data_IF_401973257506
#
_entry.id   IF_401973257506
#
_cell.length_a   1.000
_cell.length_b   1.000
_cell.length_c   1.000
_cell.angle_alpha   90.00
_cell.angle_beta   90.00
_cell.angle_gamma   90.00
#
_symmetry.space_group_name_H-M   'P 1'
#
loop_
_entity.id
_entity.type
_entity.pdbx_description
1 polymer ?
#
# COMPACT_ATOMS: atom_id res chain seq x y z
N UNK A 1 13.49 24.21 40.39
CA UNK A 1 13.22 24.33 38.66
C UNK A 1 12.37 23.13 38.45
N UNK A 2 11.12 22.94 38.45
CA UNK A 2 10.39 21.60 38.95
C UNK A 2 9.29 22.11 37.65
N UNK A 3 9.24 21.58 36.51
CA UNK A 3 8.23 21.24 35.56
C UNK A 3 8.85 20.32 34.76
N UNK A 4 7.92 19.22 34.55
CA UNK A 4 6.55 18.81 35.26
C UNK A 4 6.66 17.67 33.62
N UNK A 5 6.55 16.02 33.94
CA UNK A 5 6.60 15.29 33.10
C UNK A 5 4.83 15.56 32.03
N UNK A 6 4.36 15.32 31.30
CA UNK A 6 3.48 15.32 30.74
C UNK A 6 2.84 13.52 30.77
N UNK A 7 2.21 13.55 31.86
CA UNK A 7 1.42 11.70 31.85
C UNK A 7 0.41 11.49 31.09
N UNK A 8 -0.03 9.95 30.53
CA UNK A 8 -0.59 9.91 29.81
C UNK A 8 -2.25 9.79 29.63
N UNK A 9 -2.31 10.86 30.74
CA UNK A 9 -3.65 11.21 31.44
C UNK A 9 -4.25 12.47 30.49
N UNK A 10 -3.26 13.05 29.62
CA UNK A 10 -3.56 14.58 29.36
C UNK A 10 -3.99 14.22 27.74
N UNK A 11 -3.53 13.16 27.46
CA UNK A 11 -4.20 12.84 26.08
C UNK A 11 -5.35 12.09 26.15
N UNK A 12 -5.83 11.28 27.01
CA UNK A 12 -7.24 10.96 26.94
C UNK A 12 -8.24 11.76 27.68
N UNK A 13 -7.51 13.12 28.17
CA UNK A 13 -9.10 13.66 28.76
C UNK A 13 -8.97 14.77 27.62
N UNK A 14 -8.24 15.52 26.46
CA UNK A 14 -8.31 15.88 25.35
C UNK A 14 -9.21 14.78 24.88
N UNK A 15 -9.41 14.05 24.35
CA UNK A 15 -10.33 12.89 22.65
C UNK A 15 -11.55 12.84 23.78
N UNK A 16 -11.48 12.84 25.22
CA UNK A 16 -13.33 13.01 25.74
C UNK A 16 -13.33 14.03 25.37
N UNK A 17 -13.29 15.50 25.50
CA UNK A 17 -13.87 16.85 25.25
C UNK A 17 -14.52 16.57 23.59
N UNK A 18 -13.73 16.32 23.01
CA UNK A 18 -14.11 16.39 21.14
C UNK A 18 -14.91 15.62 20.95
N UNK A 19 -15.44 14.50 21.91
CA UNK A 19 -16.59 13.64 21.58
C UNK A 19 -18.03 13.45 22.67
N UNK A 20 -17.54 14.09 23.94
CA UNK A 20 -19.04 14.45 24.33
C UNK A 20 -19.14 15.48 24.74
N UNK A 21 -20.68 15.98 24.32
CA UNK A 21 -21.24 17.02 24.54
C UNK A 21 -21.02 18.12 25.78
N UNK A 22 -20.41 19.31 25.40
CA UNK A 22 -20.42 20.28 26.45
C UNK A 22 -21.36 20.23 27.93
N UNK A 23 -22.33 19.49 27.95
CA UNK A 23 -23.18 19.29 28.98
C UNK A 23 -23.43 18.28 29.77
N UNK A 24 -22.19 17.61 29.77
CA UNK A 24 -22.12 16.23 30.45
C UNK A 24 -23.04 15.18 30.11
N UNK A 25 -24.49 15.40 29.47
CA UNK A 25 -25.82 14.37 29.90
C UNK A 25 -25.46 13.75 28.05
N UNK A 26 -25.68 12.47 28.59
CA UNK A 26 -25.89 11.43 27.16
C UNK A 26 -26.91 12.22 26.74
N UNK A 27 -26.98 11.87 25.26
CA UNK A 27 -28.13 12.48 24.78
C UNK A 27 -29.60 12.09 24.98
N UNK A 28 -30.56 12.51 24.90
CA UNK A 28 -31.87 11.78 25.63
C UNK A 28 -32.09 10.62 24.81
N UNK A 29 -32.05 10.25 23.48
CA UNK A 29 -31.82 8.86 22.74
C UNK A 29 -31.56 8.02 22.99
N UNK A 30 -30.19 8.47 23.37
CA UNK A 30 -28.87 7.26 23.86
C UNK A 30 -29.16 6.04 25.31
N UNK A 31 -30.24 7.36 25.79
CA UNK A 31 -30.31 6.45 27.14
C UNK A 31 -31.73 5.45 27.16
N UNK A 32 -33.01 6.24 26.00
CA UNK A 32 -33.87 5.34 25.22
C UNK A 32 -33.65 4.26 24.58
N UNK A 33 -32.60 4.69 23.96
CA UNK A 33 -31.74 3.15 23.27
C UNK A 33 -31.41 2.57 24.01
N UNK A 34 -30.46 3.09 25.04
CA UNK A 34 -29.93 1.31 26.16
C UNK A 34 -31.43 0.86 26.58
N UNK A 35 -32.50 1.79 27.78
CA UNK A 35 -33.52 1.10 27.83
C UNK A 35 -33.78 0.05 26.89
N UNK A 36 -34.34 0.81 25.67
CA UNK A 36 -35.31 -0.47 24.92
C UNK A 36 -34.09 -1.70 24.26
N UNK A 37 -32.79 -1.56 24.29
CA UNK A 37 -32.16 -2.59 24.15
C UNK A 37 -31.79 -3.95 25.17
N UNK A 38 -32.01 -3.05 26.60
CA UNK A 38 -31.82 -4.08 28.09
C UNK A 38 -33.67 -4.61 28.21
N UNK A 39 -34.42 -3.98 27.72
CA UNK A 39 -35.44 -4.51 27.75
C UNK A 39 -35.77 -5.07 26.39
N UNK A 40 -35.53 -5.60 25.51
CA UNK A 40 -35.36 -6.55 24.37
C UNK A 40 -34.57 -7.87 24.71
N UNK A 41 -32.96 -7.31 25.10
CA UNK A 41 -32.28 -8.47 26.33
C UNK A 41 -33.28 -9.46 27.15
N UNK A 42 -33.54 -8.57 28.19
CA UNK A 42 -34.62 -9.24 29.12
C UNK A 42 -35.49 -9.99 28.25
N UNK A 43 -36.49 -9.80 27.47
CA UNK A 43 -37.44 -10.09 26.96
C UNK A 43 -36.96 -11.61 26.37
N UNK A 44 -35.87 -11.45 25.59
CA UNK A 44 -35.28 -11.90 24.74
C UNK A 44 -35.09 -13.46 26.39
N UNK A 45 -34.47 -13.20 26.98
CA UNK A 45 -33.99 -14.51 27.89
C UNK A 45 -35.03 -14.74 28.19
N UNK A 46 -35.73 -14.23 29.09
CA UNK A 46 -37.16 -14.64 29.55
C UNK A 46 -38.00 -15.21 28.74
N UNK A 47 -38.21 -15.15 26.92
CA UNK A 47 -38.97 -16.28 26.18
C UNK A 47 -37.54 -17.67 26.38
N UNK A 48 -36.58 -17.32 26.07
CA UNK A 48 -35.74 -18.57 26.54
C UNK A 48 -35.73 -19.40 26.96
N UNK A 49 -36.11 -18.66 28.71
CA UNK A 49 -35.61 -19.29 29.75
C UNK A 49 -37.53 -20.36 29.87
N UNK A 50 -38.51 -19.20 29.36
CA UNK A 50 -40.03 -20.11 29.35
C UNK A 50 -40.14 -21.03 28.22
N UNK A 51 -39.55 -20.88 27.40
CA UNK A 51 -39.28 -22.28 26.20
C UNK A 51 -38.98 -23.01 27.02
N UNK A 52 -37.14 -22.94 27.65
CA UNK A 52 -37.13 -24.52 28.00
C UNK A 52 -38.05 -25.00 29.37
N UNK A 53 -38.38 -23.79 30.53
CA UNK A 53 -39.29 -24.24 31.37
C UNK A 53 -40.76 -25.30 30.33
N UNK A 54 -41.15 -24.85 29.60
CA UNK A 54 -42.29 -25.22 28.77
C UNK A 54 -42.19 -26.42 28.20
N UNK A 55 -40.83 -26.38 27.84
CA UNK A 55 -40.42 -28.14 27.25
C UNK A 55 -40.15 -28.77 27.88
N UNK A 56 -39.31 -28.44 29.27
CA UNK A 56 -39.53 -29.33 30.35
C UNK A 56 -41.11 -29.83 30.72
N UNK A 57 -41.90 -29.83 30.10
CA UNK A 57 -43.27 -30.87 30.36
C UNK A 57 -42.45 -32.67 31.16
N UNK A 58 -43.27 -32.58 32.41
CA UNK A 58 -42.38 -33.54 33.00
C UNK A 58 -43.18 -34.58 31.66
N UNK A 59 -42.73 -35.87 30.49
CA UNK A 59 -42.50 -36.80 30.14
C UNK A 59 -42.18 -37.43 31.12
N UNK A 60 -42.62 -38.39 31.61
CA UNK A 60 -42.55 -39.24 32.73
C UNK A 60 -41.49 -39.79 32.87
N UNK A 61 -40.81 -39.90 33.93
CA UNK A 61 -39.68 -40.83 34.61
C UNK A 61 -38.44 -41.31 33.84
N UNK A 62 -38.09 -40.90 32.41
CA UNK A 62 -37.40 -41.01 31.92
C UNK A 62 -35.99 -40.01 32.21
N UNK A 63 -34.68 -40.59 32.79
CA UNK A 63 -33.30 -39.81 33.14
C UNK A 63 -32.62 -38.92 32.09
N UNK A 64 -32.85 -38.01 32.55
CA UNK A 64 -32.33 -37.05 31.42
C UNK A 64 -30.83 -37.72 31.05
N UNK A 65 -30.42 -38.35 31.86
CA UNK A 65 -29.27 -38.64 30.99
C UNK A 65 -29.03 -39.78 30.55
N UNK A 66 -30.31 -41.18 30.31
CA UNK A 66 -30.61 -41.73 29.41
C UNK A 66 -31.25 -41.29 28.08
N UNK A 67 -31.45 -39.57 27.87
CA UNK A 67 -32.11 -39.13 26.82
C UNK A 67 -30.30 -38.60 26.06
N UNK A 68 -29.57 -38.42 26.88
CA UNK A 68 -28.30 -37.83 26.72
C UNK A 68 -27.10 -39.00 25.93
N UNK A 69 -27.13 -40.72 26.86
CA UNK A 69 -26.67 -41.56 26.59
C UNK A 69 -27.31 -41.89 24.81
N UNK A 70 -28.60 -42.08 25.03
CA UNK A 70 -29.51 -42.46 23.47
C UNK A 70 -28.59 -41.74 22.36
N UNK A 71 -28.93 -40.47 22.56
CA UNK A 71 -28.21 -38.81 21.73
C UNK A 71 -26.90 -39.43 21.26
N UNK A 72 -25.80 -39.99 22.28
CA UNK A 72 -24.38 -39.88 22.33
C UNK A 72 -24.44 -41.25 21.45
N UNK A 73 -24.96 -42.55 21.55
CA UNK A 73 -24.96 -43.62 21.06
C UNK A 73 -25.74 -43.46 19.91
N UNK A 74 -26.41 -42.95 19.58
CA UNK A 74 -27.05 -42.76 17.97
C UNK A 74 -25.82 -42.20 16.71
N UNK A 75 -25.55 -40.88 17.36
CA UNK A 75 -24.71 -39.82 16.89
C UNK A 75 -23.23 -40.71 16.90
N UNK A 76 -22.63 -41.66 18.29
CA UNK A 76 -21.67 -42.42 17.93
C UNK A 76 -21.89 -43.94 16.97
N UNK A 77 -23.18 -44.40 17.07
CA UNK A 77 -23.70 -45.13 15.96
C UNK A 77 -23.17 -44.27 14.41
N UNK A 78 -23.62 -43.48 14.21
CA UNK A 78 -24.13 -42.31 12.99
C UNK A 78 -22.35 -42.23 12.58
N UNK A 79 -21.51 -41.82 13.40
CA UNK A 79 -19.74 -41.77 13.20
C UNK A 79 -19.32 -42.68 12.67
N UNK A 80 -19.85 -44.35 13.19
CA UNK A 80 -19.72 -45.26 12.97
C UNK A 80 -20.05 -46.34 12.12
N UNK A 81 -21.14 -45.86 11.32
CA UNK A 81 -21.09 -46.05 9.87
C UNK A 81 -20.12 -45.44 8.93
N UNK A 82 -19.69 -44.32 9.46
CA UNK A 82 -18.80 -43.07 8.44
C UNK A 82 -17.24 -43.79 8.31
N UNK A 83 -16.76 -44.51 9.80
CA UNK A 83 -16.05 -45.02 10.15
C UNK A 83 -16.16 -46.17 9.97
N UNK A 84 -17.05 -47.03 9.27
CA UNK A 84 -17.30 -48.15 8.75
C UNK A 84 -16.81 -48.12 7.06
N UNK A 85 -16.96 -47.06 6.59
CA UNK A 85 -15.87 -46.76 5.32
C UNK A 85 -14.51 -47.25 5.87
N UNK A 86 -14.33 -46.58 6.91
CA UNK A 86 -13.11 -46.43 6.90
C UNK A 86 -12.37 -48.09 7.84
N UNK A 87 -12.71 -48.49 7.96
CA UNK A 87 -12.94 -49.83 9.18
C UNK A 87 -13.24 -51.37 7.83
N UNK A 88 -13.69 -51.31 7.31
CA UNK A 88 -13.70 -52.13 5.88
C UNK A 88 -12.34 -52.26 5.95
N UNK A 89 -11.60 -51.12 5.87
CA UNK A 89 -9.91 -51.07 5.46
C UNK A 89 -9.25 -52.16 6.49
N UNK A 90 -9.88 -52.71 7.43
CA UNK A 90 -9.16 -53.57 8.18
C UNK A 90 -9.63 -55.00 9.01
N UNK A 91 -11.06 -55.24 8.37
CA UNK A 91 -11.21 -56.50 8.24
C UNK A 91 -11.25 -57.42 7.62
N UNK A 92 -11.10 -57.35 5.84
CA UNK A 92 -10.65 -57.54 4.57
C UNK A 92 -9.23 -58.05 4.52
N UNK A 93 -8.92 -59.10 4.90
CA UNK A 93 -7.65 -59.66 4.32
C UNK A 93 -7.69 -60.05 2.97
N UNK A 94 -7.32 -59.29 2.06
CA UNK A 94 -7.41 -60.02 0.95
C UNK A 94 -8.30 -59.87 -0.16
N UNK A 95 -8.79 -58.65 -0.12
CA UNK A 95 -9.26 -58.08 -1.34
C UNK A 95 -8.94 -56.49 -2.37
N UNK A 96 -8.32 -56.28 -3.11
CA UNK A 96 -7.63 -55.60 -3.82
C UNK A 96 -8.40 -53.99 -4.51
N UNK A 97 -9.79 -53.85 -3.80
CA UNK A 97 -10.82 -53.08 -4.21
C UNK A 97 -11.27 -52.01 -2.69
N UNK A 98 -10.87 -51.01 -3.61
CA UNK A 98 -11.38 -49.63 -2.63
C UNK A 98 -10.11 -48.33 -2.19
N UNK A 99 -9.18 -48.55 -2.96
CA UNK A 99 -7.80 -47.87 -2.76
C UNK A 99 -7.59 -47.24 -3.96
N UNK A 100 -8.00 -47.29 -4.84
CA UNK A 100 -8.19 -46.72 -6.17
C UNK A 100 -8.80 -45.44 -6.36
N UNK A 101 -10.01 -45.21 -5.99
CA UNK A 101 -10.78 -43.78 -6.14
C UNK A 101 -10.22 -42.99 -4.79
N UNK A 102 -9.54 -42.84 -3.58
CA UNK A 102 -9.19 -41.99 -2.88
C UNK A 102 -7.29 -41.44 -4.03
N UNK A 103 -6.59 -43.01 -4.15
CA UNK A 103 -5.90 -42.52 -4.84
C UNK A 103 -5.60 -41.86 -6.43
N UNK A 104 -6.92 -41.73 -6.97
CA UNK A 104 -7.09 -41.02 -8.31
C UNK A 104 -7.33 -39.21 -7.89
N UNK A 105 -8.43 -39.27 -6.87
CA UNK A 105 -8.73 -37.88 -6.15
C UNK A 105 -7.34 -37.29 -5.60
N UNK A 106 -6.39 -37.88 -5.22
CA UNK A 106 -5.25 -37.61 -4.50
C UNK A 106 -4.42 -37.20 -5.70
N UNK A 107 -4.39 -38.05 -6.59
CA UNK A 107 -3.60 -37.52 -8.08
C UNK A 107 -4.03 -36.11 -8.81
N UNK A 108 -5.42 -35.88 -8.36
CA UNK A 108 -6.14 -34.32 -9.37
C UNK A 108 -5.45 -33.93 -8.57
N UNK A 109 -5.39 -33.44 -7.30
CA UNK A 109 -4.99 -32.79 -6.15
C UNK A 109 -3.84 -32.17 -6.18
N UNK A 110 -3.01 -33.47 -6.18
CA UNK A 110 -1.28 -33.02 -6.99
C UNK A 110 -1.26 -32.34 -8.31
N UNK A 111 -1.74 -32.98 -9.22
CA UNK A 111 -2.31 -32.56 -10.53
C UNK A 111 -2.16 -31.06 -10.45
N UNK A 112 -3.22 -30.70 -9.93
CA UNK A 112 -4.02 -29.26 -9.61
C UNK A 112 -2.56 -28.09 -8.71
N UNK A 113 -2.44 -28.03 -7.53
CA UNK A 113 -1.08 -27.89 -7.21
C UNK A 113 -0.12 -27.80 -7.95
N UNK A 114 -0.11 -28.49 -8.89
CA UNK A 114 1.29 -28.48 -9.86
C UNK A 114 0.87 -27.58 -10.80
N UNK A 115 -0.19 -27.29 -11.59
CA UNK A 115 -0.72 -26.50 -12.31
C UNK A 115 -0.74 -24.89 -12.09
N UNK A 116 -1.15 -24.97 -10.49
CA UNK A 116 -1.32 -23.68 -9.63
C UNK A 116 0.39 -22.96 -9.40
N UNK A 117 1.50 -24.02 -9.19
CA UNK A 117 2.37 -23.20 -9.01
C UNK A 117 3.42 -22.87 -10.46
N UNK A 118 3.12 -23.54 -11.26
CA UNK A 118 3.46 -23.37 -12.40
C UNK A 118 3.01 -21.88 -13.26
N UNK A 119 1.77 -21.63 -12.80
CA UNK A 119 1.14 -19.77 -13.12
C UNK A 119 1.05 -19.00 -12.62
N UNK A 120 1.89 -19.64 -11.11
CA UNK A 120 2.22 -18.30 -10.11
C UNK A 120 3.56 -17.98 -10.49
N UNK A 121 4.66 -19.22 -10.71
CA UNK A 121 6.11 -18.77 -11.88
C UNK A 121 5.71 -18.04 -12.68
N UNK A 122 4.60 -18.46 -13.74
CA UNK A 122 4.55 -17.44 -15.19
C UNK A 122 3.95 -15.84 -14.72
N UNK A 123 3.45 -15.90 -13.60
CA UNK A 123 2.96 -14.36 -13.44
C UNK A 123 3.79 -13.41 -12.52
N UNK A 124 4.80 -14.60 -11.73
CA UNK A 124 6.06 -13.69 -11.02
C UNK A 124 6.78 -13.25 -12.07
N UNK A 125 7.19 -14.09 -12.87
CA UNK A 125 8.13 -13.77 -13.97
C UNK A 125 7.65 -12.54 -15.02
N UNK A 126 6.62 -12.45 -15.15
CA UNK A 126 5.54 -11.63 -16.10
C UNK A 126 5.92 -10.07 -15.48
N UNK A 127 5.52 -10.23 -13.97
CA UNK A 127 5.54 -8.82 -13.17
C UNK A 127 7.10 -8.68 -13.03
N UNK A 128 7.99 -9.61 -12.87
CA UNK A 128 9.64 -8.80 -12.59
C UNK A 128 9.72 -8.37 -14.36
N UNK A 129 9.59 -9.21 -15.57
CA UNK A 129 10.23 -8.76 -16.12
C UNK A 129 8.91 -7.19 -16.57
N UNK A 130 7.90 -7.10 -16.25
CA UNK A 130 7.28 -5.75 -16.60
C UNK A 130 8.01 -4.22 -15.37
N UNK A 131 8.57 -4.95 -14.31
CA UNK A 131 9.23 -3.58 -13.06
C UNK A 131 10.35 -3.36 -13.71
N UNK A 132 11.42 -4.84 -14.27
CA UNK A 132 12.47 -4.08 -15.01
C UNK A 132 12.26 -3.05 -16.30
N UNK A 133 11.49 -3.48 -16.78
CA UNK A 133 10.91 -2.59 -17.86
C UNK A 133 10.73 -1.07 -17.85
N UNK A 134 9.78 -1.02 -16.72
CA UNK A 134 9.69 0.05 -16.46
C UNK A 134 10.85 0.55 -15.92
N UNK A 135 11.89 0.13 -14.93
CA UNK A 135 12.98 0.33 -14.30
C UNK A 135 14.23 0.87 -15.36
N UNK A 136 14.12 0.50 -16.29
CA UNK A 136 14.42 0.51 -17.42
C UNK A 136 14.39 2.33 -18.43
N UNK A 137 12.91 1.89 -18.84
CA UNK A 137 12.53 3.13 -19.08
C UNK A 137 12.91 4.35 -18.56
N UNK A 138 12.58 4.46 -16.87
CA UNK A 138 12.72 5.79 -16.07
C UNK A 138 14.13 5.80 -16.24
N UNK A 139 15.37 5.46 -16.01
CA UNK A 139 16.22 5.23 -16.34
C UNK A 139 17.18 6.11 -17.61
N UNK A 140 16.42 5.81 -19.05
CA UNK A 140 16.42 6.30 -20.19
C UNK A 140 15.64 7.40 -20.38
N UNK A 141 14.93 7.59 -19.44
CA UNK A 141 14.04 8.95 -19.39
C UNK A 141 15.05 10.03 -18.97
N UNK A 142 15.73 10.99 -19.86
CA UNK A 142 15.93 12.24 -20.43
C UNK A 142 15.53 13.58 -19.61
N UNK A 143 14.99 12.36 -18.26
CA UNK A 143 14.73 13.83 -17.02
C UNK A 143 16.25 14.57 -16.00
N UNK A 144 16.06 15.65 -16.04
CA UNK A 144 17.38 16.34 -15.34
C UNK A 144 16.76 17.05 -14.37
N UNK A 145 16.87 16.53 -13.03
CA UNK A 145 16.40 17.31 -11.74
C UNK A 145 17.23 18.77 -11.85
N UNK A 146 16.27 19.54 -11.64
CA UNK A 146 16.73 20.98 -11.05
C UNK A 146 18.15 20.90 -10.60
N UNK A 147 19.24 21.51 -10.36
CA UNK A 147 20.53 21.58 -10.13
C UNK A 147 20.45 22.54 -8.27
N UNK A 148 19.43 24.00 -8.78
CA UNK A 148 18.96 24.46 -7.57
C UNK A 148 18.27 24.07 -6.37
N UNK A 149 16.93 23.66 -6.60
CA UNK A 149 16.03 23.08 -6.01
C UNK A 149 15.74 21.38 -5.43
N UNK A 150 16.86 21.14 -6.05
CA UNK A 150 16.97 19.31 -6.31
C UNK A 150 15.59 19.12 -6.04
N UNK A 151 14.35 18.98 -6.15
CA UNK A 151 13.05 18.82 -5.94
C UNK A 151 12.03 18.31 -7.55
N UNK A 152 12.39 19.09 -8.38
CA UNK A 152 11.48 19.25 -9.75
C UNK A 152 12.70 18.84 -10.94
N UNK A 153 11.76 18.03 -11.99
CA UNK A 153 12.96 18.04 -13.27
C UNK A 153 12.42 19.16 -14.04
N UNK A 154 13.63 19.28 -14.88
CA UNK A 154 13.80 20.68 -15.84
C UNK A 154 12.77 20.28 -17.09
N UNK A 155 11.92 21.23 -17.28
CA UNK A 155 10.93 21.44 -18.60
C UNK A 155 11.38 21.90 -19.07
N UNK A 156 11.65 21.78 -20.71
CA UNK A 156 11.40 22.46 -21.88
C UNK A 156 10.72 22.96 -22.13
N UNK A 157 9.93 24.24 -22.31
CA UNK A 157 9.38 24.97 -22.79
C UNK A 157 9.57 25.84 -24.28
N UNK A 158 9.17 25.07 -24.97
CA UNK A 158 8.93 25.57 -26.39
C UNK A 158 8.30 26.73 -26.39
N UNK A 159 8.23 27.98 -26.98
CA UNK A 159 7.79 29.17 -27.02
C UNK A 159 7.12 28.44 -28.49
N UNK A 160 5.81 28.05 -29.04
CA UNK A 160 5.24 28.25 -29.93
C UNK A 160 4.79 29.93 -30.20
N UNK A 161 5.76 30.16 -31.37
CA UNK A 161 4.60 31.35 -31.69
C UNK A 161 3.29 31.15 -31.68
N UNK A 162 2.20 31.23 -30.51
CA UNK A 162 1.11 31.90 -30.28
C UNK A 162 0.66 33.49 -30.98
N UNK A 163 0.65 33.29 -32.23
CA UNK A 163 -0.12 34.85 -32.79
C UNK A 163 0.52 35.78 -33.38
N UNK A 164 1.71 35.27 -34.03
CA UNK A 164 2.12 36.35 -34.60
C UNK A 164 1.70 36.31 -36.39
N UNK A 165 1.24 37.33 -36.86
CA UNK A 165 0.86 37.57 -38.38
C UNK A 165 1.46 37.36 -39.45
N UNK A 166 1.53 36.69 -40.62
CA UNK A 166 2.92 36.93 -41.30
C UNK A 166 2.71 38.21 -42.01
N UNK A 167 4.08 38.82 -41.13
CA UNK A 167 4.83 39.41 -42.08
C UNK A 167 5.50 40.01 -41.36
N UNK A 168 7.41 39.12 -41.17
CA UNK A 168 8.85 39.98 -41.51
C UNK A 168 10.26 38.70 -41.61
N UNK A 169 10.50 38.76 -43.13
CA UNK A 169 11.74 37.98 -42.64
C UNK A 169 12.74 38.83 -42.28
N UNK A 170 13.30 38.14 -41.29
CA UNK A 170 14.33 38.57 -40.42
C UNK A 170 14.48 38.05 -38.98
N UNK A 171 15.65 36.97 -39.05
CA UNK A 171 16.56 36.82 -37.67
C UNK A 171 15.79 35.41 -37.06
N UNK A 172 15.61 34.48 -36.90
CA UNK A 172 15.09 33.48 -36.71
C UNK A 172 16.12 33.10 -35.70
N UNK A 173 16.19 33.03 -34.73
CA UNK A 173 16.59 32.61 -33.47
C UNK A 173 16.08 32.15 -32.11
N UNK A 174 15.23 31.17 -32.13
CA UNK A 174 14.41 30.84 -30.93
C UNK A 174 15.16 30.49 -30.13
N UNK A 175 15.20 30.65 -29.02
CA UNK A 175 16.30 30.50 -27.99
C UNK A 175 15.72 29.82 -27.10
N UNK A 176 15.84 28.13 -26.88
CA UNK A 176 15.00 27.33 -25.90
C UNK A 176 15.02 27.62 -24.60
N UNK A 177 14.07 27.59 -23.78
CA UNK A 177 13.96 27.85 -22.44
C UNK A 177 13.50 26.67 -21.69
N UNK A 178 14.32 26.33 -21.09
CA UNK A 178 14.63 25.23 -19.50
C UNK A 178 13.80 26.00 -18.62
N UNK A 179 13.12 25.39 -17.92
CA UNK A 179 12.08 26.10 -16.75
C UNK A 179 11.80 25.14 -15.50
N UNK A 180 11.88 25.28 -14.01
CA UNK A 180 11.26 24.51 -13.29
C UNK A 180 10.40 25.19 -12.11
N UNK A 181 9.64 23.97 -11.43
CA UNK A 181 8.58 24.57 -10.76
C UNK A 181 9.02 25.55 -9.55
N UNK A 182 10.57 25.97 -9.19
CA UNK A 182 11.35 26.57 -8.02
C UNK A 182 11.32 27.65 -8.70
N UNK A 183 10.92 27.80 -9.80
CA UNK A 183 11.48 29.33 -10.46
C UNK A 183 12.77 29.73 -11.33
N UNK A 184 13.47 28.66 -11.05
CA UNK A 184 14.44 28.49 -12.28
C UNK A 184 14.30 28.80 -13.82
N UNK A 185 14.69 29.63 -14.40
CA UNK A 185 14.39 29.50 -16.33
C UNK A 185 15.80 29.89 -16.62
N UNK A 186 16.85 29.06 -17.80
CA UNK A 186 17.58 29.18 -18.34
C UNK A 186 17.28 29.51 -19.51
N UNK A 187 17.92 30.06 -20.20
CA UNK A 187 17.54 30.31 -21.95
C UNK A 187 18.99 30.19 -22.41
N UNK A 188 19.11 29.77 -23.56
CA UNK A 188 20.04 29.55 -24.64
C UNK A 188 19.74 29.11 -26.27
N UNK A 189 20.50 30.04 -27.15
CA UNK A 189 20.35 29.32 -28.22
C UNK A 189 20.25 28.00 -28.56
N UNK A 190 20.81 26.95 -27.82
CA UNK A 190 21.02 26.02 -28.27
C UNK A 190 20.84 24.88 -26.72
N UNK A 191 20.52 25.49 -26.04
CA UNK A 191 19.90 24.72 -24.47
C UNK A 191 18.81 23.77 -24.61
N UNK A 192 19.54 22.81 -24.06
CA UNK A 192 18.54 21.34 -24.02
C UNK A 192 18.42 20.69 -22.55
N UNK A 193 17.69 19.80 -22.18
CA UNK A 193 18.05 18.35 -20.84
C UNK A 193 19.40 18.16 -21.40
N UNK A 194 19.40 17.56 -22.54
CA UNK A 194 20.64 16.88 -22.87
C UNK A 194 22.28 17.59 -22.35
N UNK A 195 22.27 18.93 -23.11
CA UNK A 195 23.43 20.06 -22.60
C UNK A 195 23.50 20.13 -21.19
N UNK A 196 22.47 20.55 -20.85
CA UNK A 196 22.62 21.05 -19.13
C UNK A 196 23.47 19.58 -18.63
N UNK A 197 22.44 18.29 -18.59
CA UNK A 197 22.90 16.99 -18.47
C UNK A 197 24.46 16.62 -18.73
N UNK A 198 25.01 17.00 -19.55
CA UNK A 198 26.56 16.61 -19.38
C UNK A 198 27.28 17.94 -19.40
N UNK A 199 26.81 19.04 -18.94
CA UNK A 199 27.43 20.28 -18.35
C UNK A 199 27.26 19.42 -17.07
N UNK A 200 26.52 19.67 -16.42
CA UNK A 200 25.86 18.88 -14.48
C UNK A 200 27.33 17.76 -14.51
N UNK A 201 27.63 16.81 -15.07
CA UNK A 201 28.12 15.97 -15.15
C UNK A 201 29.69 15.73 -15.21
N UNK A 202 29.88 16.50 -16.26
CA UNK A 202 31.17 17.02 -16.82
C UNK A 202 31.87 17.89 -15.36
N UNK A 203 31.23 19.02 -14.75
CA UNK A 203 31.18 19.87 -13.69
C UNK A 203 31.72 19.01 -12.61
N UNK A 204 30.81 18.23 -12.31
CA UNK A 204 30.95 17.16 -10.96
C UNK A 204 31.70 15.99 -11.00
N UNK A 205 31.92 15.56 -12.04
CA UNK A 205 33.16 14.36 -12.25
C UNK A 205 34.50 15.47 -12.07
N UNK A 206 34.67 16.39 -13.20
CA UNK A 206 35.94 16.43 -13.34
C UNK A 206 36.76 17.38 -12.13
N UNK A 207 36.08 18.16 -11.12
CA UNK A 207 35.94 18.28 -9.31
C UNK A 207 36.05 17.18 -8.99
N UNK A 208 35.29 16.51 -8.79
CA UNK A 208 35.21 15.40 -7.73
C UNK A 208 36.54 14.68 -8.08
N UNK A 209 37.06 13.97 -8.95
CA UNK A 209 38.65 13.77 -8.82
C UNK A 209 39.45 14.23 -7.98
N UNK A 210 39.52 15.11 -7.64
CA UNK A 210 40.15 16.38 -6.99
C UNK A 210 40.03 16.54 -5.32
N UNK A 211 38.72 16.66 -5.39
CA UNK A 211 37.65 17.21 -4.09
C UNK A 211 36.19 16.23 -3.88
N UNK A 212 36.70 15.67 -2.29
CA UNK A 212 35.34 15.30 -2.14
C UNK A 212 34.49 16.17 -1.38
N UNK A 213 34.29 17.36 -1.70
CA UNK A 213 33.71 18.52 -1.34
C UNK A 213 32.28 18.21 -2.02
N UNK A 214 31.16 18.64 -1.29
CA UNK A 214 29.38 18.89 -1.43
C UNK A 214 29.24 20.22 -2.80
N UNK A 215 28.82 19.97 -3.83
CA UNK A 215 28.66 21.05 -4.45
C UNK A 215 27.21 21.97 -3.98
N UNK A 216 27.08 23.50 -4.13
CA UNK A 216 26.32 24.12 -3.73
C UNK A 216 25.85 24.71 -5.40
N UNK A 217 24.31 24.87 -6.01
CA UNK A 217 23.59 25.59 -7.10
C UNK A 217 22.96 26.70 -6.51
N UNK A 218 23.15 27.82 -7.50
CA UNK A 218 22.89 29.24 -7.05
C UNK A 218 22.33 29.66 -8.64
N UNK A 219 20.95 30.55 -8.64
CA UNK A 219 20.76 30.89 -9.63
C UNK A 219 21.86 32.42 -9.81
N UNK A 220 22.19 33.05 -10.50
CA UNK A 220 22.59 33.71 -11.36
C UNK A 220 21.84 34.36 -12.44
N UNK A 221 21.75 35.62 -12.13
CA UNK A 221 20.86 36.49 -13.33
C UNK A 221 22.55 37.39 -14.25
N UNK A 222 22.55 37.45 -15.78
CA UNK A 222 23.53 37.78 -16.01
C UNK A 222 22.69 38.46 -16.96
N UNK A 223 23.46 39.18 -18.22
CA UNK A 223 23.13 40.03 -18.88
C UNK A 223 22.67 39.73 -20.06
N UNK A 224 22.59 38.25 -20.32
CA UNK A 224 22.30 37.59 -21.52
C UNK A 224 21.04 36.66 -20.86
N UNK A 225 20.94 36.04 -19.55
CA UNK A 225 19.81 35.11 -19.31
C UNK A 225 20.09 34.75 -17.68
N UNK A 226 19.22 33.86 -17.00
CA UNK A 226 19.48 33.76 -15.69
C UNK A 226 20.45 32.39 -15.63
N UNK A 227 21.79 32.06 -15.31
CA UNK A 227 22.75 31.32 -15.13
C UNK A 227 22.88 30.31 -13.78
N UNK A 228 23.32 29.17 -13.44
CA UNK A 228 23.85 28.56 -12.61
C UNK A 228 24.97 28.57 -11.81
N UNK A 229 25.78 29.01 -11.13
CA UNK A 229 26.41 29.14 -10.47
C UNK A 229 26.75 27.98 -9.41
N UNK A 230 28.01 27.00 -9.58
CA UNK A 230 28.20 25.97 -9.12
C UNK A 230 29.42 26.51 -7.84
N UNK A 231 29.40 26.26 -6.56
CA UNK A 231 30.25 26.43 -5.84
C UNK A 231 30.59 25.26 -5.22
N UNK A 232 31.49 24.92 -4.32
CA UNK A 232 32.42 24.04 -3.93
C UNK A 232 32.65 24.23 -2.55
N UNK A 233 31.63 23.25 -1.27
CA UNK A 233 31.73 23.66 -0.04
C UNK A 233 32.91 23.54 0.56
N UNK A 234 33.87 23.06 0.67
CA UNK A 234 35.51 23.02 1.31
C UNK A 234 36.65 23.57 0.39
N UNK A 235 36.24 24.54 -0.67
CA UNK A 235 37.62 24.37 -1.57
C UNK A 235 36.86 25.94 -2.62
N UNK A 236 37.77 26.58 -2.51
CA UNK A 236 37.63 27.90 -3.30
C UNK A 236 36.94 27.83 -5.19
N UNK A 237 36.63 26.54 -5.58
CA UNK A 237 36.69 26.09 -6.73
C UNK A 237 35.04 26.53 -7.39
N UNK A 238 34.92 27.33 -8.29
CA UNK A 238 33.69 28.11 -9.03
C UNK A 238 33.33 27.96 -10.28
N UNK A 239 32.41 27.46 -10.83
CA UNK A 239 32.20 27.72 -12.38
C UNK A 239 30.64 27.87 -12.60
N UNK A 240 30.35 28.57 -13.57
CA UNK A 240 29.09 28.33 -14.38
C UNK A 240 28.61 27.37 -14.79
N UNK A 241 27.55 27.02 -15.43
CA UNK A 241 26.50 25.68 -15.27
C UNK A 241 26.27 25.82 -16.91
N UNK A 242 26.10 27.01 -17.52
CA UNK A 242 26.27 27.33 -18.54
C UNK A 242 26.77 28.40 -19.85
#
# INVERSE_FOLDING_TARGET
MESGQGGPLGATVAHRKLYKNPRGRTPPWKDIYRKRCMERLRWNRSQVVQRFRSSGQPLGEDDPTQLVQDVMEMEWAALNRCSNLLAVKKSLDGSEVEEEPWMSVMEEIQQELVNQEERLLVDIMKYDAAALANQVTLQQSEEVICPVCQRHGLQESQRRPSGASITTIGSESGANVLVCGCGLALQGANLSLNTVKSSLENTISHHGQTCEGQMSFTETTDTQGANVLITCSICDWMSFLL
#
